data_IF_180671627418
#
_entry.id   IF_180671627418
#
_cell.length_a   1.000
_cell.length_b   1.000
_cell.length_c   1.000
_cell.angle_alpha   90.00
_cell.angle_beta   90.00
_cell.angle_gamma   90.00
#
_symmetry.space_group_name_H-M   'P 1'
#
loop_
_entity.id
_entity.type
_entity.pdbx_description
1 polymer ?
#
# COMPACT_ATOMS: atom_id res chain seq x y z
N UNK A 1 -9.21 3.75 -29.58
CA UNK A 1 -7.61 4.37 -28.55
C UNK A 1 -8.50 4.39 -26.76
N UNK A 2 -8.59 3.35 -26.04
CA UNK A 2 -8.96 3.48 -24.92
C UNK A 2 -8.04 4.24 -23.79
N UNK A 3 -8.08 5.31 -23.87
CA UNK A 3 -7.39 6.21 -22.42
C UNK A 3 -7.18 5.33 -21.33
N UNK A 4 -6.23 4.61 -21.11
CA UNK A 4 -5.35 4.48 -20.12
C UNK A 4 -5.56 5.75 -19.04
N UNK A 5 -6.68 5.29 -18.47
CA UNK A 5 -6.82 5.88 -16.87
C UNK A 5 -6.30 5.02 -15.91
N UNK A 6 -4.80 4.96 -15.98
CA UNK A 6 -4.32 4.07 -15.19
C UNK A 6 -4.89 4.56 -14.01
N UNK A 7 -5.44 3.19 -13.38
CA UNK A 7 -6.34 3.70 -11.97
C UNK A 7 -5.30 3.75 -10.92
N UNK A 8 -4.72 5.29 -10.87
CA UNK A 8 -4.40 6.14 -9.75
C UNK A 8 -4.24 5.42 -8.22
N UNK A 9 -3.82 4.73 -7.44
CA UNK A 9 -4.17 4.34 -5.90
C UNK A 9 -4.89 5.52 -5.52
N UNK A 10 -6.23 5.63 -5.07
CA UNK A 10 -6.57 6.59 -4.30
C UNK A 10 -5.94 6.21 -3.12
N UNK A 11 -5.34 7.63 -2.17
CA UNK A 11 -4.81 7.72 -1.25
C UNK A 11 -6.31 6.86 -0.18
N UNK A 12 -6.97 6.82 0.00
CA UNK A 12 -8.12 6.11 1.01
C UNK A 12 -7.91 4.76 0.50
N UNK A 13 -8.10 4.40 -0.41
CA UNK A 13 -7.93 2.67 -0.62
C UNK A 13 -6.54 2.43 -0.21
N UNK A 14 -5.57 3.10 -0.10
CA UNK A 14 -4.27 2.75 0.27
C UNK A 14 -4.31 2.67 1.74
N UNK A 15 -5.19 3.66 2.78
CA UNK A 15 -5.11 3.49 4.05
C UNK A 15 -5.89 2.35 4.35
N UNK A 16 -7.40 2.23 3.97
CA UNK A 16 -7.97 1.17 4.32
C UNK A 16 -7.19 -0.36 3.97
N UNK A 17 -6.48 -0.34 2.80
CA UNK A 17 -5.71 -2.13 2.60
C UNK A 17 -4.50 -1.77 3.94
N UNK A 18 -4.10 -0.54 4.20
CA UNK A 18 -3.15 -0.63 5.22
C UNK A 18 -3.93 -1.04 6.69
N UNK A 19 -4.95 -0.73 7.10
CA UNK A 19 -5.95 -1.01 8.49
C UNK A 19 -6.10 -2.40 8.23
N UNK A 20 -6.63 -2.57 7.04
CA UNK A 20 -7.44 -4.31 7.25
C UNK A 20 -5.93 -4.93 7.28
N UNK A 21 -4.86 -4.87 6.27
CA UNK A 21 -3.77 -5.82 6.91
C UNK A 21 -3.20 -5.98 8.35
N UNK A 22 -3.41 -4.81 9.12
CA UNK A 22 -2.59 -4.64 10.33
C UNK A 22 -3.93 -5.07 11.11
N UNK A 23 -4.99 -4.82 11.21
CA UNK A 23 -5.48 -5.87 11.65
C UNK A 23 -5.73 -7.19 11.36
N UNK A 24 -5.80 -7.63 10.38
CA UNK A 24 -5.21 -9.31 9.60
C UNK A 24 -3.92 -9.72 11.05
N UNK A 25 -3.09 -9.07 10.86
CA UNK A 25 -1.76 -9.34 11.70
C UNK A 25 -1.90 -9.22 13.45
N UNK A 26 -3.01 -8.16 13.48
CA UNK A 26 -3.50 -8.82 15.33
C UNK A 26 -4.19 -9.79 15.43
N UNK A 27 -5.08 -9.66 14.72
CA UNK A 27 -6.24 -10.98 14.73
C UNK A 27 -5.08 -11.97 15.21
N UNK A 28 -4.14 -12.48 14.56
CA UNK A 28 -3.03 -13.58 14.60
C UNK A 28 -2.64 -14.14 15.96
N UNK A 29 -3.15 -15.45 16.21
CA UNK A 29 -2.68 -15.81 17.47
C UNK A 29 -0.70 -15.23 17.58
N UNK A 30 -0.48 -15.14 19.22
CA UNK A 30 1.09 -15.17 19.31
C UNK A 30 1.49 -16.56 18.90
N UNK A 31 1.32 -17.45 18.67
CA UNK A 31 1.97 -18.59 18.18
C UNK A 31 2.15 -18.58 16.71
N UNK A 32 0.89 -18.26 15.71
CA UNK A 32 1.29 -18.04 14.65
C UNK A 32 1.85 -16.84 13.86
N UNK A 33 2.73 -15.80 14.78
CA UNK A 33 3.06 -14.37 14.00
C UNK A 33 4.51 -15.20 13.13
N UNK A 34 4.31 -14.84 12.01
CA UNK A 34 5.82 -15.47 11.54
C UNK A 34 5.36 -16.38 11.03
N UNK A 35 4.24 -17.08 10.77
CA UNK A 35 3.27 -18.08 9.88
C UNK A 35 3.25 -17.60 8.03
N UNK A 36 2.44 -18.35 7.36
CA UNK A 36 2.03 -17.91 6.37
C UNK A 36 1.26 -16.71 6.50
N UNK A 37 0.13 -17.21 6.86
CA UNK A 37 -1.13 -15.72 7.02
C UNK A 37 -0.60 -14.64 7.09
N UNK A 38 0.22 -14.65 8.32
CA UNK A 38 0.88 -13.49 8.86
C UNK A 38 1.64 -12.82 8.00
N UNK A 39 2.78 -13.61 7.57
CA UNK A 39 3.79 -13.08 6.81
C UNK A 39 3.01 -12.54 5.38
N UNK A 40 1.71 -12.87 4.67
CA UNK A 40 1.17 -12.43 3.86
C UNK A 40 0.34 -10.88 4.27
N UNK A 41 -0.25 -10.88 5.33
CA UNK A 41 -0.55 -10.33 6.06
C UNK A 41 0.42 -8.82 5.85
N UNK A 42 1.32 -9.29 6.51
CA UNK A 42 2.54 -8.43 6.69
C UNK A 42 2.95 -7.43 5.35
N UNK A 43 3.34 -8.43 4.32
CA UNK A 43 3.38 -8.48 2.70
C UNK A 43 2.65 -6.95 2.34
N UNK A 44 1.33 -7.31 2.50
CA UNK A 44 0.10 -6.38 2.17
C UNK A 44 0.38 -4.88 3.23
N UNK A 45 0.40 -5.36 4.19
CA UNK A 45 0.74 -4.13 4.91
C UNK A 45 1.83 -3.10 4.74
N UNK A 46 3.18 -3.82 4.34
CA UNK A 46 4.05 -3.23 3.88
C UNK A 46 4.49 -2.51 2.26
N UNK A 47 3.35 -3.26 1.64
CA UNK A 47 2.67 -2.81 0.27
C UNK A 47 2.40 -1.79 -0.11
N UNK A 48 0.94 -1.75 0.92
CA UNK A 48 -0.03 -0.77 1.06
C UNK A 48 0.89 0.58 1.69
N UNK A 49 1.28 0.51 2.70
CA UNK A 49 2.10 1.68 3.33
C UNK A 49 3.25 2.44 2.20
N UNK A 50 3.92 1.71 1.60
CA UNK A 50 5.13 1.73 0.62
C UNK A 50 4.19 3.01 -0.35
N UNK A 51 2.89 2.33 -0.93
CA UNK A 51 2.29 2.87 -2.24
C UNK A 51 1.59 4.51 -1.44
N UNK A 52 1.45 3.96 -0.32
CA UNK A 52 0.45 5.49 0.61
C UNK A 52 2.08 6.43 0.48
N UNK A 53 2.61 6.32 1.13
CA UNK A 53 4.13 6.95 1.33
C UNK A 53 4.40 7.76 0.27
N UNK A 54 4.61 6.30 -0.81
CA UNK A 54 5.05 7.56 -2.25
C UNK A 54 3.95 8.75 -2.99
N UNK A 55 2.46 8.02 -2.61
CA UNK A 55 0.88 9.04 -2.90
C UNK A 55 1.38 9.77 -2.05
N UNK A 56 1.89 10.49 -0.35
CA UNK A 56 1.70 11.88 0.05
C UNK A 56 3.01 12.49 -0.74
N UNK A 57 4.28 11.81 -0.59
CA UNK A 57 5.20 12.45 -1.58
C UNK A 57 5.22 13.14 -2.79
N UNK A 58 4.22 11.99 -3.52
CA UNK A 58 3.50 13.03 -5.01
C UNK A 58 2.77 13.93 -4.94
N UNK A 59 1.61 14.03 -3.73
CA UNK A 59 0.68 15.42 -3.37
C UNK A 59 1.65 16.54 -2.94
N UNK A 60 2.74 16.43 -1.52
CA UNK A 60 3.71 17.29 -0.81
C UNK A 60 4.07 17.89 -2.15
N UNK A 61 5.07 16.78 -3.27
CA UNK A 61 6.04 17.61 -3.94
C UNK A 61 5.49 18.96 -5.15
N UNK A 62 4.11 18.95 -4.81
CA UNK A 62 3.14 19.47 -6.24
C UNK A 62 3.40 19.34 -7.63
N UNK A 63 4.53 18.21 -7.70
CA UNK A 63 4.33 17.27 -8.89
C UNK A 63 2.82 16.35 -9.16
N UNK A 64 2.07 17.41 -10.10
CA UNK A 64 0.89 16.57 -10.31
C UNK A 64 1.36 15.23 -10.99
N UNK A 65 0.62 14.12 -10.07
CA UNK A 65 0.38 12.66 -10.75
C UNK A 65 1.89 11.97 -11.80
N UNK A 66 2.86 12.59 -11.89
CA UNK A 66 4.02 12.13 -12.99
C UNK A 66 4.85 11.75 -12.31
N UNK A 67 4.94 10.87 -10.93
CA UNK A 67 5.74 10.26 -10.56
C UNK A 67 6.07 8.81 -11.17
N UNK A 68 6.53 8.27 -11.89
CA UNK A 68 7.39 7.01 -12.24
C UNK A 68 8.30 7.42 -11.68
N UNK A 69 8.45 6.42 -10.09
CA UNK A 69 9.61 6.39 -9.42
C UNK A 69 10.86 5.73 -10.68
N UNK A 70 11.82 5.97 -10.85
CA UNK A 70 12.19 5.20 -11.29
C UNK A 70 13.36 4.18 -11.27
N UNK A 71 13.06 2.79 -10.93
CA UNK A 71 13.79 1.77 -10.33
C UNK A 71 15.21 1.87 -11.48
N UNK A 72 15.97 2.45 -10.01
CA UNK A 72 17.45 1.51 -10.33
C UNK A 72 17.66 1.36 -10.71
#
# INVERSE_FOLDING_TARGET
>A
MRSLILDMPNGRQLVEELDLATEQMMATPVEQIGGEEWQAAFARQQRAFRLWRDYLHCKADGRGLACPRKVA
#
